data_IF_852329779158
#
_entry.id   IF_852329779158
#
_cell.length_a   1.000
_cell.length_b   1.000
_cell.length_c   1.000
_cell.angle_alpha   90.00
_cell.angle_beta   90.00
_cell.angle_gamma   90.00
#
_symmetry.space_group_name_H-M   'P 1'
#
loop_
_entity.id
_entity.type
_entity.pdbx_description
1 polymer ?
#
# COMPACT_ATOMS: atom_id res chain seq x y z
N UNK A 1 3.49 -5.51 -4.29
CA UNK A 1 4.54 -5.77 -5.38
C UNK A 1 3.23 -5.96 -6.58
N UNK A 2 2.60 -7.07 -6.58
CA UNK A 2 1.36 -7.74 -7.07
C UNK A 2 0.40 -7.29 -7.99
N UNK A 3 -0.41 -6.79 -7.18
CA UNK A 3 -1.48 -5.83 -7.22
C UNK A 3 -1.10 -4.50 -8.12
N UNK A 4 -0.27 -4.44 -8.12
CA UNK A 4 0.53 -2.93 -8.85
C UNK A 4 1.24 -3.59 -10.36
N UNK A 5 1.80 -5.22 -10.41
CA UNK A 5 2.43 -5.07 -11.11
C UNK A 5 1.13 -5.97 -12.41
N UNK A 6 0.49 -6.41 -11.89
CA UNK A 6 -0.80 -6.89 -12.64
C UNK A 6 -1.72 -6.23 -13.74
N UNK A 7 -2.20 -5.22 -13.08
CA UNK A 7 -2.82 -3.79 -13.85
C UNK A 7 -1.42 -3.32 -14.71
N UNK A 8 -0.07 -3.39 -14.93
CA UNK A 8 0.83 -3.00 -15.36
C UNK A 8 0.47 -3.84 -16.90
N UNK A 9 0.86 -5.05 -15.91
CA UNK A 9 1.13 -6.12 -17.38
C UNK A 9 -0.46 -6.22 -18.04
N UNK A 10 -1.21 -6.29 -17.41
CA UNK A 10 -2.82 -6.16 -18.66
C UNK A 10 -2.78 -5.19 -19.18
N UNK A 11 -2.09 -4.08 -18.82
CA UNK A 11 -2.32 -2.72 -19.41
C UNK A 11 -1.15 -2.84 -20.61
N UNK A 12 -0.52 -3.67 -21.01
CA UNK A 12 0.52 -3.48 -22.07
C UNK A 12 -0.42 -4.18 -23.44
N UNK A 13 -0.71 -3.29 -23.79
CA UNK A 13 -1.66 -3.60 -25.56
C UNK A 13 -0.80 -4.78 -26.11
N UNK A 14 -1.76 -5.88 -26.29
CA UNK A 14 -1.09 -6.72 -27.35
C UNK A 14 -0.87 -6.27 -28.67
N UNK A 15 -1.59 -5.36 -29.27
CA UNK A 15 -1.44 -4.95 -30.64
C UNK A 15 0.15 -4.06 -30.93
N UNK A 16 0.73 -3.65 -29.67
CA UNK A 16 2.14 -3.17 -29.24
C UNK A 16 2.75 -4.32 -29.92
N UNK A 17 2.96 -5.75 -29.57
CA UNK A 17 3.80 -6.74 -29.59
C UNK A 17 3.24 -7.20 -30.72
N UNK A 18 2.15 -7.66 -31.34
CA UNK A 18 1.97 -7.97 -32.89
C UNK A 18 2.50 -6.90 -33.87
N UNK A 19 2.45 -5.63 -33.76
CA UNK A 19 2.81 -4.73 -34.22
C UNK A 19 4.72 -4.94 -34.45
N UNK A 20 5.38 -5.13 -33.34
CA UNK A 20 6.63 -5.96 -33.54
C UNK A 20 6.67 -7.17 -34.20
N UNK A 21 5.87 -7.89 -33.84
CA UNK A 21 6.72 -9.35 -34.68
C UNK A 21 5.90 -9.09 -36.20
N UNK A 22 5.14 -8.24 -36.62
CA UNK A 22 5.08 -7.85 -37.63
C UNK A 22 6.19 -7.51 -38.88
N UNK A 23 6.82 -6.81 -38.01
CA UNK A 23 8.27 -6.49 -38.33
C UNK A 23 9.28 -7.06 -37.97
N UNK A 24 9.10 -8.22 -37.90
CA UNK A 24 10.43 -9.48 -37.84
C UNK A 24 10.64 -9.37 -36.62
N UNK A 25 10.33 -8.57 -35.53
CA UNK A 25 10.85 -8.67 -33.97
C UNK A 25 10.83 -10.44 -33.93
N UNK A 26 11.63 -11.11 -32.70
CA UNK A 26 11.25 -12.25 -32.08
C UNK A 26 10.91 -11.73 -31.22
N UNK A 27 10.71 -12.71 -30.32
CA UNK A 27 10.01 -12.62 -29.13
C UNK A 27 10.51 -11.92 -28.04
N UNK A 28 12.09 -12.40 -28.12
CA UNK A 28 12.96 -11.69 -27.11
C UNK A 28 13.56 -10.47 -27.56
N UNK A 29 13.16 -9.74 -28.71
CA UNK A 29 13.00 -8.43 -29.40
C UNK A 29 12.10 -7.76 -28.28
N UNK A 30 11.05 -8.08 -28.91
CA UNK A 30 9.65 -7.72 -28.75
C UNK A 30 9.44 -7.50 -27.15
N UNK A 31 10.06 -8.13 -26.32
CA UNK A 31 10.41 -8.17 -24.73
C UNK A 31 10.74 -7.27 -24.45
N UNK A 32 12.10 -7.09 -24.73
CA UNK A 32 12.95 -5.85 -24.23
C UNK A 32 13.08 -4.35 -25.56
N UNK A 33 12.33 -4.50 -26.50
CA UNK A 33 12.20 -3.16 -26.97
C UNK A 33 10.88 -2.33 -26.37
N UNK A 34 9.77 -3.17 -26.46
CA UNK A 34 8.36 -3.37 -26.54
C UNK A 34 7.84 -3.29 -24.79
N UNK A 35 7.49 -4.61 -24.41
CA UNK A 35 6.61 -4.89 -23.36
C UNK A 35 7.51 -4.54 -22.20
N UNK A 36 9.24 -4.75 -22.13
CA UNK A 36 9.57 -4.42 -20.44
C UNK A 36 9.53 -2.73 -20.76
N UNK A 37 10.08 -1.74 -21.77
CA UNK A 37 10.60 -0.68 -21.48
C UNK A 37 9.02 0.20 -21.06
N UNK A 38 7.75 -0.55 -21.74
CA UNK A 38 6.66 -0.08 -21.53
C UNK A 38 6.11 -0.66 -19.96
N UNK A 39 6.68 -1.83 -19.20
CA UNK A 39 6.23 -2.28 -17.86
C UNK A 39 7.17 -1.15 -17.01
N UNK A 40 8.45 -1.10 -17.41
CA UNK A 40 9.51 -0.04 -16.30
C UNK A 40 9.07 0.61 -15.54
N UNK A 41 8.06 1.20 -15.68
CA UNK A 41 7.10 2.56 -14.58
C UNK A 41 6.36 2.07 -13.87
N UNK A 42 6.12 0.18 -13.95
CA UNK A 42 5.38 -0.52 -13.22
C UNK A 42 6.14 -0.91 -12.34
N UNK A 43 7.80 -1.84 -12.73
CA UNK A 43 8.31 -1.97 -12.16
C UNK A 43 8.90 -1.61 -11.34
N UNK A 44 9.42 -0.42 -11.50
CA UNK A 44 10.09 0.43 -10.74
C UNK A 44 9.05 1.07 -9.54
N UNK A 45 7.72 1.36 -9.58
CA UNK A 45 6.87 1.50 -8.44
C UNK A 45 7.00 0.66 -7.61
N UNK A 46 6.68 -0.69 -8.09
CA UNK A 46 6.81 -2.17 -7.34
C UNK A 46 7.81 -2.38 -6.74
N UNK A 47 9.28 -2.22 -7.62
CA UNK A 47 10.14 -2.28 -6.25
C UNK A 47 10.19 -1.01 -5.29
N UNK A 48 10.25 -0.32 -5.63
CA UNK A 48 10.05 1.00 -4.56
C UNK A 48 9.56 0.75 -3.65
N UNK A 49 8.03 0.31 -3.90
CA UNK A 49 6.78 -0.24 -2.72
C UNK A 49 7.77 -1.46 -1.71
N UNK A 50 7.80 -2.13 -2.47
CA UNK A 50 8.93 -3.10 -1.72
C UNK A 50 10.10 -3.00 -0.85
N UNK A 51 10.64 -1.88 -1.56
CA UNK A 51 12.38 -1.51 -0.60
C UNK A 51 11.34 -0.47 0.40
N UNK A 52 10.39 -0.10 0.20
CA UNK A 52 10.11 1.07 1.83
C UNK A 52 9.45 0.19 2.56
N UNK A 53 8.71 -0.97 2.30
CA UNK A 53 8.46 -1.71 3.47
C UNK A 53 9.42 -2.32 3.83
N UNK A 54 9.66 -2.97 3.40
CA UNK A 54 11.22 -3.82 3.58
C UNK A 54 12.24 -2.90 4.92
N UNK A 55 12.39 -1.80 4.41
CA UNK A 55 13.19 -0.88 5.30
C UNK A 55 12.23 -0.37 6.54
N UNK A 56 11.27 -0.31 6.13
CA UNK A 56 10.34 0.28 7.51
C UNK A 56 9.95 -0.81 8.04
N UNK A 57 10.11 -2.50 7.93
CA UNK A 57 10.06 -3.53 8.66
C UNK A 57 10.26 -3.42 10.23
N UNK A 58 9.47 -3.53 10.91
CA UNK A 58 9.74 -3.82 12.56
C UNK A 58 9.55 -4.72 13.01
N UNK A 59 8.27 -5.51 12.69
CA UNK A 59 7.85 -6.74 13.14
C UNK A 59 8.88 -7.80 13.29
N UNK A 60 9.29 -8.43 11.96
CA UNK A 60 9.86 -9.26 11.80
C UNK A 60 11.51 -9.38 12.36
N UNK A 61 12.09 -8.46 11.96
CA UNK A 61 13.76 -7.89 13.28
C UNK A 61 12.99 -8.14 14.67
N UNK A 62 12.36 -7.78 14.94
CA UNK A 62 12.02 -7.36 16.43
C UNK A 62 11.74 -8.64 17.12
N UNK A 63 11.12 -9.80 16.41
CA UNK A 63 10.87 -11.31 16.73
C UNK A 63 11.90 -12.31 16.23
N UNK A 64 12.54 -11.98 15.36
CA UNK A 64 13.42 -12.91 14.68
C UNK A 64 14.96 -12.64 14.57
N UNK A 65 15.07 -11.18 14.66
CA UNK A 65 16.82 -10.71 14.19
C UNK A 65 17.82 -11.18 15.70
N UNK A 66 17.18 -11.86 16.46
CA UNK A 66 17.70 -12.06 17.63
C UNK A 66 18.52 -11.03 18.15
N UNK A 67 20.34 -11.05 17.83
CA UNK A 67 21.27 -9.86 18.19
C UNK A 67 21.27 -9.19 16.75
N UNK A 68 20.76 -9.36 15.96
CA UNK A 68 20.88 -7.91 14.91
C UNK A 68 19.96 -6.81 15.31
N UNK A 69 20.75 -6.05 15.43
CA UNK A 69 20.03 -4.38 15.40
C UNK A 69 20.01 -3.80 14.29
N UNK A 70 18.48 -3.51 13.83
CA UNK A 70 18.07 -2.89 12.58
C UNK A 70 17.64 -1.26 13.10
N UNK A 71 17.59 -0.60 12.09
CA UNK A 71 17.46 0.96 11.86
C UNK A 71 15.99 1.06 12.84
N UNK A 72 14.99 0.29 11.95
CA UNK A 72 13.26 0.15 12.62
C UNK A 72 13.23 -0.15 14.21
N UNK A 73 13.94 -1.14 14.94
CA UNK A 73 13.83 -1.76 15.83
C UNK A 73 14.68 -0.42 17.03
N UNK A 74 15.98 -0.12 16.68
CA UNK A 74 16.57 0.69 16.96
C UNK A 74 15.89 2.43 17.41
N UNK A 75 15.68 2.69 16.30
CA UNK A 75 14.34 3.92 16.29
C UNK A 75 13.11 3.85 17.43
N UNK A 76 13.07 2.53 17.80
CA UNK A 76 11.64 2.40 18.70
C UNK A 76 12.01 2.15 20.34
N UNK A 77 13.40 1.54 20.03
CA UNK A 77 14.09 1.37 21.86
C UNK A 77 14.87 2.58 22.20
N UNK A 78 15.20 3.40 21.57
CA UNK A 78 15.74 4.70 21.49
C UNK A 78 14.65 5.59 22.41
N UNK A 79 13.69 6.13 22.09
CA UNK A 79 12.07 6.32 22.35
C UNK A 79 11.38 5.25 24.08
N UNK A 80 11.18 4.55 23.61
CA UNK A 80 10.78 3.77 24.41
C UNK A 80 11.44 2.62 25.58
N UNK A 81 12.59 2.46 25.06
CA UNK A 81 13.58 1.91 25.97
C UNK A 81 14.46 2.88 27.05
N UNK A 82 15.40 2.10 27.66
CA UNK A 82 15.99 2.64 29.05
C UNK A 82 16.44 3.85 28.90
N UNK A 83 16.99 4.28 27.16
CA UNK A 83 17.03 5.87 26.95
C UNK A 83 17.01 7.00 27.01
N UNK A 84 15.23 6.42 26.72
CA UNK A 84 14.35 8.01 26.66
C UNK A 84 15.21 9.25 25.56
N UNK A 85 16.12 8.68 24.60
CA UNK A 85 16.89 9.88 23.72
C UNK A 85 16.82 9.53 22.62
N UNK A 86 15.50 11.25 22.66
CA UNK A 86 14.72 11.32 21.35
C UNK A 86 16.08 12.01 20.23
N UNK A 87 16.98 12.64 20.79
CA UNK A 87 17.72 12.82 20.18
C UNK A 87 18.74 11.89 18.89
N UNK A 88 19.30 10.69 19.82
CA UNK A 88 19.29 9.21 18.91
C UNK A 88 18.19 8.93 17.92
N UNK A 89 17.10 9.00 18.37
CA UNK A 89 15.61 8.21 17.68
C UNK A 89 15.75 8.39 16.33
N UNK A 90 15.71 10.25 16.43
CA UNK A 90 15.84 11.45 15.65
C UNK A 90 16.82 11.17 14.54
N UNK A 91 18.24 11.25 14.58
CA UNK A 91 19.12 10.88 14.23
C UNK A 91 19.25 8.99 12.97
N UNK A 92 18.67 8.29 13.94
CA UNK A 92 18.64 7.08 13.04
C UNK A 92 17.17 7.19 12.18
N UNK A 93 16.03 7.89 12.54
CA UNK A 93 15.17 8.19 12.04
C UNK A 93 15.47 9.11 10.48
N UNK A 94 16.44 9.73 10.51
CA UNK A 94 16.89 10.50 9.60
C UNK A 94 17.52 9.84 8.49
N UNK A 95 18.71 9.08 8.90
CA UNK A 95 19.28 8.14 8.46
C UNK A 95 18.57 6.67 7.39
N UNK A 96 17.34 6.45 8.31
CA UNK A 96 16.40 6.32 7.37
C UNK A 96 15.71 6.81 6.44
N UNK A 97 14.92 7.55 6.73
CA UNK A 97 14.84 8.34 5.28
C UNK A 97 15.40 8.88 4.21
N UNK A 98 17.27 9.30 5.13
CA UNK A 98 17.87 9.46 3.45
C UNK A 98 17.83 8.37 2.83
N UNK A 99 17.75 6.89 3.35
CA UNK A 99 17.71 5.99 2.35
C UNK A 99 16.55 5.72 1.26
N UNK A 100 15.28 6.40 2.14
CA UNK A 100 13.88 5.72 1.77
C UNK A 100 13.91 7.26 0.56
N UNK A 101 14.33 8.33 0.78
CA UNK A 101 14.42 9.30 -0.50
C UNK A 101 15.13 9.01 -1.43
N UNK A 102 16.60 8.42 -0.84
CA UNK A 102 17.86 8.77 -1.96
C UNK A 102 17.14 7.44 -3.20
N UNK A 103 16.21 6.38 -1.86
CA UNK A 103 15.45 5.22 -3.22
C UNK A 103 14.61 5.96 -3.92
N UNK A 104 13.49 6.64 -3.69
CA UNK A 104 12.64 7.04 -4.43
C UNK A 104 13.13 8.31 -5.38
N UNK A 105 14.45 9.41 -5.14
CA UNK A 105 14.65 10.08 -6.46
C UNK A 105 15.55 8.88 -7.36
N UNK A 106 16.35 8.14 -6.78
CA UNK A 106 16.89 7.32 -7.43
C UNK A 106 16.19 6.42 -8.46
N UNK A 107 15.13 5.98 -8.29
CA UNK A 107 13.45 5.51 -9.03
C UNK A 107 12.94 6.37 -9.96
N UNK A 108 12.62 8.10 -9.16
CA UNK A 108 12.24 8.55 -10.08
C UNK A 108 13.13 9.48 -11.60
N UNK A 109 14.87 9.56 -11.18
CA UNK A 109 15.53 9.67 -11.91
C UNK A 109 16.03 8.55 -13.21
N UNK A 110 15.65 7.03 -12.71
CA UNK A 110 15.90 6.05 -13.72
C UNK A 110 14.55 6.39 -14.75
N UNK A 111 13.09 6.52 -14.61
CA UNK A 111 11.96 6.94 -14.88
C UNK A 111 12.43 8.02 -15.98
N UNK A 112 12.82 8.68 -15.73
CA UNK A 112 12.76 10.11 -16.15
C UNK A 112 11.06 10.72 -16.84
N UNK A 113 10.96 11.90 -17.87
CA UNK A 113 9.74 12.29 -17.77
C UNK A 113 8.62 11.21 -18.94
N UNK A 114 8.99 9.81 -19.19
CA UNK A 114 8.68 9.30 -19.79
C UNK A 114 6.88 8.75 -19.58
N UNK A 115 6.08 9.42 -19.98
CA UNK A 115 4.66 8.70 -19.87
C UNK A 115 4.87 7.70 -20.74
N UNK A 116 4.44 6.52 -20.32
CA UNK A 116 3.38 5.31 -21.08
C UNK A 116 2.31 5.44 -21.07
N UNK A 117 1.73 5.84 -21.93
CA UNK A 117 0.15 5.37 -21.78
C UNK A 117 -0.07 4.55 -22.33
N UNK A 118 -0.64 3.14 -21.51
CA UNK A 118 -0.71 2.07 -22.34
C UNK A 118 -2.11 1.72 -22.61
N UNK A 119 -3.36 2.87 -22.15
CA UNK A 119 -4.88 2.39 -22.23
C UNK A 119 -5.27 3.21 -23.53
N UNK A 120 -4.94 3.49 -24.55
CA UNK A 120 -5.85 4.07 -25.56
C UNK A 120 -7.40 3.69 -25.14
N UNK A 121 -8.23 4.85 -24.98
CA UNK A 121 -9.42 4.34 -24.91
C UNK A 121 -10.43 4.19 -26.31
N UNK A 122 -9.44 3.04 -27.15
CA UNK A 122 -9.59 2.42 -28.15
C UNK A 122 -9.63 0.91 -27.84
N UNK A 123 -10.70 0.71 -28.12
CA UNK A 123 -10.96 -1.31 -28.04
C UNK A 123 -9.73 -2.20 -28.06
N UNK A 124 -8.66 -2.43 -27.28
CA UNK A 124 -7.74 -3.32 -27.47
C UNK A 124 -8.49 -4.49 -28.13
N UNK A 125 -8.47 -5.12 -29.49
CA UNK A 125 -8.85 -6.40 -29.89
C UNK A 125 -7.65 -7.45 -30.05
N UNK A 126 -6.15 -7.16 -29.77
CA UNK A 126 -4.99 -8.09 -30.04
C UNK A 126 -5.59 -9.18 -28.38
N UNK A 127 -4.96 -10.38 -28.95
CA UNK A 127 -4.62 -11.67 -28.14
C UNK A 127 -3.19 -11.54 -27.74
N UNK A 128 -2.64 -11.62 -26.36
CA UNK A 128 -1.97 -11.33 -25.51
C UNK A 128 -0.96 -12.86 -26.29
N UNK A 129 0.00 -13.13 -26.57
CA UNK A 129 0.87 -13.82 -27.26
C UNK A 129 1.24 -14.63 -26.17
N UNK A 130 0.78 -16.17 -26.39
CA UNK A 130 1.10 -16.92 -25.20
C UNK A 130 2.91 -17.18 -25.33
N UNK A 131 3.27 -17.60 -23.91
CA UNK A 131 4.80 -17.72 -23.44
C UNK A 131 5.19 -19.11 -24.07
N UNK A 132 6.16 -19.20 -24.32
CA UNK A 132 7.08 -20.74 -24.74
C UNK A 132 6.84 -21.52 -23.96
N UNK A 133 5.95 -22.79 -24.06
CA UNK A 133 5.63 -23.83 -23.04
C UNK A 133 6.73 -24.40 -21.89
N UNK A 134 8.05 -23.99 -22.05
CA UNK A 134 9.31 -24.16 -20.91
C UNK A 134 8.99 -23.24 -20.62
N UNK A 135 8.97 -21.87 -20.72
CA UNK A 135 9.43 -20.60 -19.70
C UNK A 135 7.51 -20.87 -19.08
N UNK A 136 6.78 -20.53 -19.89
CA UNK A 136 5.83 -20.42 -18.97
C UNK A 136 5.55 -22.14 -17.71
N UNK A 137 5.76 -22.88 -17.94
CA UNK A 137 6.02 -23.91 -17.35
C UNK A 137 6.99 -23.77 -15.57
N UNK A 138 7.97 -22.93 -16.45
CA UNK A 138 9.24 -22.61 -15.16
C UNK A 138 8.97 -21.71 -14.64
N UNK A 139 8.19 -20.64 -15.51
CA UNK A 139 7.15 -19.70 -14.63
C UNK A 139 6.27 -20.18 -13.50
N UNK A 140 5.53 -20.97 -13.71
CA UNK A 140 4.45 -21.73 -12.61
C UNK A 140 4.87 -22.86 -11.56
N UNK A 141 6.44 -23.16 -12.38
CA UNK A 141 6.71 -24.34 -10.96
C UNK A 141 7.44 -23.52 -10.21
N UNK A 142 7.92 -22.05 -10.70
CA UNK A 142 8.47 -21.25 -9.25
C UNK A 142 7.12 -20.06 -8.49
N UNK A 143 6.04 -20.09 -9.34
CA UNK A 143 4.98 -19.20 -8.62
C UNK A 143 4.45 -20.35 -7.39
N UNK A 144 4.05 -21.91 -8.28
CA UNK A 144 3.72 -22.70 -7.21
C UNK A 144 4.70 -23.08 -6.16
N UNK A 145 5.48 -22.99 -5.93
CA UNK A 145 6.45 -23.65 -4.94
C UNK A 145 6.15 -22.29 -4.00
N UNK A 146 6.21 -20.79 -4.35
CA UNK A 146 5.74 -19.88 -3.53
C UNK A 146 4.72 -20.09 -2.88
N UNK A 147 3.91 -20.48 -4.11
CA UNK A 147 2.14 -20.60 -3.28
C UNK A 147 2.41 -21.46 -2.28
N UNK A 148 2.35 -22.82 -2.24
CA UNK A 148 2.82 -23.75 -1.54
C UNK A 148 3.80 -23.60 -0.20
N UNK A 149 5.03 -23.00 -0.15
CA UNK A 149 5.42 -22.53 0.87
C UNK A 149 4.39 -21.36 1.71
N UNK A 150 3.88 -20.44 1.07
CA UNK A 150 2.59 -19.73 1.56
C UNK A 150 1.70 -20.21 2.69
N UNK A 151 1.28 -21.17 1.68
CA UNK A 151 -0.22 -21.99 2.17
C UNK A 151 0.30 -22.77 3.63
N UNK A 152 1.62 -23.39 3.30
CA UNK A 152 1.86 -24.06 4.38
C UNK A 152 2.32 -23.49 5.63
N UNK A 153 3.01 -22.14 5.27
CA UNK A 153 3.05 -20.86 6.50
C UNK A 153 1.70 -20.74 7.48
N UNK A 154 0.36 -19.94 6.49
CA UNK A 154 -0.65 -20.16 7.08
C UNK A 154 -1.48 -21.56 7.82
N UNK A 155 -1.32 -22.58 6.94
CA UNK A 155 -1.55 -23.97 7.60
C UNK A 155 -0.91 -24.32 9.08
N UNK A 156 0.51 -24.27 9.26
CA UNK A 156 1.31 -23.97 10.42
C UNK A 156 0.78 -23.32 11.86
N UNK A 157 0.55 -22.01 11.39
CA UNK A 157 0.25 -20.80 12.00
C UNK A 157 -1.41 -21.17 12.46
N UNK A 158 -1.72 -21.70 11.20
CA UNK A 158 -3.76 -22.36 11.80
C UNK A 158 -3.70 -23.34 13.03
N UNK A 159 -2.71 -24.36 12.28
CA UNK A 159 -2.78 -25.97 13.61
C UNK A 159 -1.80 -25.30 14.71
N UNK A 160 -0.96 -24.22 14.91
CA UNK A 160 -0.66 -24.34 16.18
C UNK A 160 -1.72 -22.85 16.79
N UNK A 161 -2.34 -22.76 16.58
CA UNK A 161 -3.43 -22.40 17.34
C UNK A 161 -4.25 -23.50 18.34
N UNK A 162 -4.10 -24.56 17.71
CA UNK A 162 -5.06 -25.63 18.47
C UNK A 162 -3.88 -26.70 19.49
N UNK A 163 -2.73 -26.21 19.24
CA UNK A 163 -1.16 -27.16 19.85
C UNK A 163 -1.03 -26.74 21.23
N UNK A 164 -1.07 -27.04 22.35
CA UNK A 164 -0.81 -26.65 23.79
C UNK A 164 0.66 -25.56 23.79
N UNK A 165 1.35 -26.40 23.81
CA UNK A 165 2.74 -25.21 23.35
C UNK A 165 3.62 -26.01 22.12
N UNK A 166 3.68 -25.36 21.34
CA UNK A 166 4.37 -25.72 20.02
C UNK A 166 6.29 -25.85 19.88
N UNK A 167 6.52 -27.21 19.47
CA UNK A 167 7.91 -27.25 19.23
C UNK A 167 8.26 -28.00 20.59
N UNK A 168 7.09 -28.12 22.20
CA UNK A 168 7.13 -29.02 23.07
C UNK A 168 6.29 -30.16 23.17
N UNK A 169 5.05 -29.20 23.45
CA UNK A 169 3.49 -30.06 23.35
C UNK A 169 2.59 -30.11 22.58
N UNK A 170 2.93 -31.06 21.46
CA UNK A 170 1.53 -31.00 20.36
C UNK A 170 -0.15 -31.22 20.74
N UNK A 171 -0.28 -31.74 22.00
CA UNK A 171 -1.32 -32.18 22.06
C UNK A 171 -2.49 -30.61 21.63
N UNK A 172 -3.74 -31.54 21.23
CA UNK A 172 -4.82 -30.67 20.55
C UNK A 172 -5.21 -30.08 22.27
N UNK A 173 -5.70 -28.62 21.49
CA UNK A 173 -6.27 -27.64 23.16
C UNK A 173 -7.38 -26.87 22.61
N UNK A 174 -8.29 -26.59 22.75
CA UNK A 174 -9.34 -25.11 22.80
C UNK A 174 -8.65 -23.76 24.10
N UNK A 175 -7.75 -24.09 25.00
CA UNK A 175 -7.40 -23.36 25.78
C UNK A 175 -7.26 -21.89 25.32
N UNK A 176 -6.54 -21.81 24.12
CA UNK A 176 -5.81 -20.76 23.84
C UNK A 176 -6.86 -19.27 23.49
N UNK A 177 -8.51 -19.87 22.65
CA UNK A 177 -9.37 -19.35 22.63
C UNK A 177 -10.03 -19.29 23.50
N UNK A 178 -10.17 -19.95 24.71
CA UNK A 178 -11.01 -19.58 25.85
C UNK A 178 -10.06 -18.53 26.41
N UNK A 179 -8.89 -18.56 26.74
CA UNK A 179 -8.17 -17.33 27.33
C UNK A 179 -8.32 -16.42 26.41
N UNK A 180 -7.91 -16.24 25.01
CA UNK A 180 -8.38 -14.80 24.51
C UNK A 180 -9.82 -14.26 24.43
N UNK A 181 -10.42 -15.25 24.46
CA UNK A 181 -11.88 -14.73 24.06
C UNK A 181 -13.59 -15.19 25.14
N UNK A 182 -12.65 -15.42 25.67
CA UNK A 182 -13.77 -16.06 26.47
C UNK A 182 -14.84 -15.01 27.07
N UNK A 183 -16.06 -15.10 27.13
CA UNK A 183 -16.94 -14.04 27.63
C UNK A 183 -17.68 -14.84 29.15
N UNK A 184 -17.28 -13.96 30.09
CA UNK A 184 -18.39 -13.79 31.21
C UNK A 184 -19.63 -13.04 31.27
N UNK A 185 -20.63 -14.15 31.86
CA UNK A 185 -22.12 -13.59 32.75
C UNK A 185 -21.52 -13.14 34.47
N UNK A 186 -22.05 -12.01 34.56
CA UNK A 186 -22.51 -11.57 36.00
C UNK A 186 -24.15 -10.79 36.04
N UNK A 187 -24.42 -10.63 37.53
CA UNK A 187 -25.34 -10.12 37.44
C UNK A 187 -25.77 -8.60 36.83
N UNK A 188 -24.53 -8.21 36.37
CA UNK A 188 -25.15 -6.72 35.35
C UNK A 188 -24.25 -7.31 33.93
N UNK A 189 -24.81 -8.56 33.72
CA UNK A 189 -25.18 -8.93 31.94
C UNK A 189 -24.01 -9.54 31.47
N UNK A 190 -23.88 -10.07 30.46
CA UNK A 190 -22.45 -10.36 29.43
C UNK A 190 -21.30 -9.37 29.60
N UNK A 191 -20.54 -9.92 29.56
CA UNK A 191 -19.11 -9.18 30.06
C UNK A 191 -18.09 -9.84 29.20
N UNK A 192 -17.00 -9.22 28.56
CA UNK A 192 -15.68 -9.56 27.43
C UNK A 192 -14.84 -9.92 28.18
N UNK A 193 -14.16 -10.95 28.75
CA UNK A 193 -13.23 -11.62 29.98
C UNK A 193 -12.18 -11.48 29.53
N UNK A 194 -11.96 -12.10 28.22
CA UNK A 194 -10.58 -12.72 27.89
C UNK A 194 -9.70 -11.25 27.12
N UNK A 195 -8.70 -11.75 27.09
CA UNK A 195 -7.58 -10.69 27.09
C UNK A 195 -7.58 -10.04 25.84
N UNK A 196 -7.89 -11.11 24.54
CA UNK A 196 -7.63 -10.51 23.04
C UNK A 196 -9.26 -9.36 22.80
N UNK A 197 -10.10 -9.25 23.63
CA UNK A 197 -11.25 -8.83 23.36
C UNK A 197 -11.37 -6.96 22.92
N UNK A 198 -10.19 -6.64 24.12
CA UNK A 198 -9.92 -5.14 24.18
C UNK A 198 -9.17 -4.87 22.63
N UNK A 199 -7.75 -5.42 22.33
CA UNK A 199 -7.57 -5.51 21.34
C UNK A 199 -7.99 -5.26 19.94
N UNK A 200 -8.68 -6.68 19.61
CA UNK A 200 -9.64 -6.59 18.33
C UNK A 200 -10.60 -5.26 18.62
N UNK A 201 -11.28 -4.87 19.59
CA UNK A 201 -12.08 -3.85 19.01
C UNK A 201 -11.53 -2.39 18.72
N UNK A 202 -10.37 -2.15 19.86
CA UNK A 202 -9.46 -1.03 19.50
C UNK A 202 -8.88 -1.07 17.84
N UNK A 203 -8.31 -2.54 17.45
CA UNK A 203 -7.90 -2.39 16.26
C UNK A 203 -9.16 -2.22 15.48
N UNK A 204 -10.29 -2.61 15.73
CA UNK A 204 -11.19 -2.63 14.79
C UNK A 204 -11.82 -1.33 14.48
N UNK A 205 -11.98 -0.47 15.78
CA UNK A 205 -12.66 1.36 15.77
C UNK A 205 -11.41 1.72 14.78
N UNK A 206 -10.28 1.82 15.13
CA UNK A 206 -9.23 2.50 14.60
C UNK A 206 -9.68 2.40 13.09
N UNK A 207 -9.44 0.94 12.91
CA UNK A 207 -9.83 0.91 11.06
C UNK A 207 -10.87 1.31 10.54
N UNK A 208 -12.09 1.62 11.22
CA UNK A 208 -13.43 1.96 10.51
C UNK A 208 -13.48 3.10 10.61
N UNK A 209 -12.80 3.77 11.38
CA UNK A 209 -12.78 5.08 11.51
C UNK A 209 -11.52 5.72 10.84
N UNK A 210 -10.17 5.40 10.40
CA UNK A 210 -9.00 5.27 9.84
C UNK A 210 -9.35 4.97 8.12
N UNK A 211 -9.87 3.72 7.47
CA UNK A 211 -10.15 3.64 6.47
C UNK A 211 -10.87 4.90 5.54
N UNK A 212 -12.15 5.12 6.23
CA UNK A 212 -12.88 6.00 4.97
C UNK A 212 -12.04 7.33 5.02
N UNK A 213 -11.87 7.83 6.04
CA UNK A 213 -11.15 9.27 5.93
C UNK A 213 -10.02 9.05 5.08
N UNK A 214 -9.10 8.21 5.44
CA UNK A 214 -7.80 7.78 4.51
C UNK A 214 -8.40 7.61 3.08
N UNK A 215 -9.34 6.93 2.19
CA UNK A 215 -9.88 6.73 0.98
C UNK A 215 -10.78 8.54 0.48
N UNK A 216 -11.60 8.91 1.30
CA UNK A 216 -11.98 10.47 1.65
C UNK A 216 -11.16 11.14 0.73
N UNK A 217 -9.64 11.33 1.45
CA UNK A 217 -8.82 12.04 1.59
C UNK A 217 -7.83 11.99 0.21
N UNK A 218 -7.41 10.88 0.17
CA UNK A 218 -6.96 10.24 -1.16
C UNK A 218 -7.81 10.12 -2.56
N UNK A 219 -8.82 10.40 -2.37
CA UNK A 219 -9.88 10.65 -3.30
C UNK A 219 -9.67 11.82 -3.64
N UNK A 220 -10.07 12.89 -2.90
CA UNK A 220 -10.19 13.99 -3.25
C UNK A 220 -9.03 14.87 -3.70
N UNK A 221 -7.66 14.54 -2.79
CA UNK A 221 -6.42 14.52 -3.41
C UNK A 221 -5.95 14.50 -5.11
N UNK A 222 -6.28 12.92 -5.29
CA UNK A 222 -6.60 12.78 -6.89
C UNK A 222 -7.43 13.18 -7.29
N UNK A 223 -8.68 14.19 -7.39
CA UNK A 223 -8.89 14.65 -8.13
C UNK A 223 -8.79 16.12 -7.87
N UNK A 224 -8.25 16.74 -7.66
CA UNK A 224 -7.71 17.96 -7.51
C UNK A 224 -6.33 17.86 -8.63
N UNK A 225 -5.19 16.58 -8.20
CA UNK A 225 -4.22 16.32 -9.14
C UNK A 225 -4.76 15.88 -10.79
N UNK A 226 -6.07 15.41 -10.85
CA UNK A 226 -6.24 15.21 -12.43
C UNK A 226 -7.30 16.00 -13.13
N UNK A 227 -7.92 16.41 -12.20
CA UNK A 227 -9.38 17.69 -12.87
C UNK A 227 -9.22 19.05 -12.37
N UNK A 228 -8.29 19.43 -11.85
CA UNK A 228 -7.87 20.68 -11.66
C UNK A 228 -6.41 20.97 -12.10
N UNK A 229 -6.05 22.51 -12.52
CA UNK A 229 -4.59 22.92 -12.86
C UNK A 229 -5.36 24.08 -11.98
N UNK A 230 -3.68 24.59 -11.14
CA UNK A 230 -3.23 25.12 -10.11
C UNK A 230 -1.58 25.80 -10.31
N UNK A 231 -1.74 26.62 -9.62
CA UNK A 231 -0.22 27.20 -9.75
C UNK A 231 0.68 26.20 -8.17
N UNK A 232 1.52 25.22 -8.67
CA UNK A 232 2.44 24.67 -7.70
C UNK A 232 2.09 23.02 -7.44
N UNK A 233 1.25 22.79 -8.44
CA UNK A 233 0.54 21.55 -8.56
C UNK A 233 1.38 19.89 -8.76
N UNK A 234 2.65 20.45 -9.15
CA UNK A 234 3.91 19.73 -9.07
C UNK A 234 4.30 19.27 -7.97
N UNK A 235 4.28 20.58 -7.20
CA UNK A 235 5.10 20.43 -6.08
C UNK A 235 4.06 20.13 -5.09
N UNK A 236 2.67 20.33 -5.44
CA UNK A 236 1.65 19.56 -4.14
C UNK A 236 1.55 18.08 -4.64
N UNK A 237 1.56 17.52 -5.79
CA UNK A 237 2.15 15.96 -5.96
C UNK A 237 2.92 15.58 -5.20
N UNK A 238 4.10 15.91 -5.47
CA UNK A 238 5.23 15.96 -5.00
C UNK A 238 5.25 15.36 -3.35
N UNK A 239 4.67 16.38 -2.82
CA UNK A 239 4.53 16.62 -1.62
C UNK A 239 3.73 15.15 -1.01
N UNK A 240 2.36 15.13 -1.40
CA UNK A 240 1.43 14.23 -1.19
C UNK A 240 2.32 12.37 -1.33
N UNK A 241 3.36 12.68 -2.63
CA UNK A 241 4.11 11.15 -2.65
C UNK A 241 5.03 10.83 -1.73
N UNK A 242 5.55 12.40 -1.17
CA UNK A 242 6.36 12.22 -0.24
C UNK A 242 6.52 11.33 1.08
N UNK A 243 5.28 11.63 1.72
CA UNK A 243 4.44 10.93 2.77
C UNK A 243 4.43 9.06 2.66
N UNK A 244 4.58 8.22 1.37
CA UNK A 244 5.04 7.39 0.81
C UNK A 244 6.47 7.01 1.64
N UNK A 245 7.00 7.59 0.86
CA UNK A 245 8.64 7.10 1.00
C UNK A 245 8.78 7.26 2.72
N UNK A 246 8.09 8.36 3.42
CA UNK A 246 9.01 8.12 5.26
C UNK A 246 8.25 7.06 5.61
N UNK A 247 9.10 5.89 6.32
CA UNK A 247 9.24 4.87 7.05
C UNK A 247 8.19 5.00 8.09
N UNK A 248 7.41 4.13 8.36
CA UNK A 248 6.41 4.07 9.30
C UNK A 248 6.85 4.18 10.75
N UNK A 249 8.22 3.96 11.69
CA UNK A 249 8.80 4.03 12.54
C UNK A 249 9.03 5.41 12.02
N UNK A 250 9.55 5.77 11.38
CA UNK A 250 9.89 7.23 11.62
C UNK A 250 8.61 8.61 11.98
N UNK A 251 7.16 7.76 11.17
CA UNK A 251 6.09 8.72 11.20
C UNK A 251 5.47 8.86 12.47
N UNK A 252 5.46 7.62 13.48
CA UNK A 252 5.45 7.15 14.46
C UNK A 252 6.38 8.20 15.81
N UNK A 253 7.33 7.70 15.82
CA UNK A 253 8.32 9.01 16.17
C UNK A 253 8.03 10.57 16.05
N UNK A 254 8.04 10.75 14.98
CA UNK A 254 7.31 12.32 14.52
C UNK A 254 6.28 12.46 14.81
N UNK A 255 5.24 12.07 14.94
CA UNK A 255 4.25 12.31 15.81
C UNK A 255 4.16 12.01 17.28
N UNK A 256 4.70 11.40 18.13
CA UNK A 256 4.96 11.30 19.38
C UNK A 256 5.54 12.50 19.87
N UNK A 257 7.28 13.19 19.30
CA UNK A 257 7.79 14.38 19.47
C UNK A 257 6.90 15.66 19.68
N UNK A 258 5.90 15.14 18.38
CA UNK A 258 5.15 16.56 17.77
C UNK A 258 3.94 16.80 18.91
N UNK A 259 3.14 15.79 18.80
CA UNK A 259 2.34 15.40 20.10
C UNK A 259 1.86 15.52 21.81
N UNK A 260 3.18 15.10 22.28
CA UNK A 260 3.67 14.74 23.01
C UNK A 260 3.45 15.87 24.36
N UNK A 261 3.36 17.00 23.68
CA UNK A 261 3.03 18.36 25.21
C UNK A 261 2.59 19.22 24.62
N UNK A 262 2.19 20.13 25.32
CA UNK A 262 1.00 21.31 24.77
C UNK A 262 1.46 22.08 24.01
N UNK A 263 0.96 22.83 22.82
CA UNK A 263 -0.57 22.84 23.14
C UNK A 263 -1.72 22.22 23.04
N UNK A 264 -1.55 20.79 22.24
CA UNK A 264 -2.05 19.97 21.68
C UNK A 264 -1.36 18.65 21.78
N UNK A 265 -1.87 17.76 23.01
CA UNK A 265 -1.73 16.48 23.38
C UNK A 265 -2.29 15.19 22.43
N UNK A 266 -1.69 14.83 21.92
CA UNK A 266 -2.44 13.50 21.02
C UNK A 266 -1.93 12.15 21.83
N UNK A 267 -0.42 12.07 22.46
CA UNK A 267 0.08 10.69 22.54
C UNK A 267 -0.93 9.92 23.50
N UNK A 268 -0.85 8.99 23.19
CA UNK A 268 -1.95 8.56 24.50
C UNK A 268 -2.92 8.00 23.82
N UNK A 269 -3.86 8.82 22.86
CA UNK A 269 -4.94 8.57 22.15
C UNK A 269 -5.02 7.81 21.44
N UNK A 270 -6.07 7.48 20.77
CA UNK A 270 -6.59 7.18 19.71
C UNK A 270 -6.59 7.45 18.46
N UNK A 271 -6.74 9.02 18.93
CA UNK A 271 -6.70 10.23 17.28
C UNK A 271 -5.17 9.99 16.84
N UNK A 272 -4.04 10.21 17.32
CA UNK A 272 -2.52 9.80 16.96
C UNK A 272 -2.89 8.91 15.60
N UNK A 273 -3.16 7.98 16.36
CA UNK A 273 -3.27 6.49 15.14
C UNK A 273 -4.18 6.48 14.24
N UNK A 274 -5.01 7.35 14.33
CA UNK A 274 -5.94 7.50 13.33
C UNK A 274 -5.55 8.39 12.27
N UNK A 275 -5.04 9.40 12.14
CA UNK A 275 -4.19 10.35 11.80
C UNK A 275 -3.04 9.62 11.30
N UNK A 276 -1.91 8.87 12.01
CA UNK A 276 -0.97 8.24 11.38
C UNK A 276 -1.16 7.48 10.29
N UNK A 277 -2.43 6.40 10.62
CA UNK A 277 -3.17 5.47 9.50
C UNK A 277 -3.34 6.87 7.95
N UNK A 278 -3.95 7.86 8.54
CA UNK A 278 -4.52 9.02 7.36
C UNK A 278 -3.09 9.06 6.32
N UNK A 279 -2.10 9.63 7.09
CA UNK A 279 -0.97 9.91 6.37
C UNK A 279 -0.11 8.74 5.78
N UNK A 280 -0.34 7.65 6.31
CA UNK A 280 1.09 6.92 5.92
C UNK A 280 0.04 5.78 4.65
N UNK A 281 -1.38 5.68 4.70
CA UNK A 281 -2.45 4.97 4.04
C UNK A 281 -2.78 5.73 2.30
N UNK A 282 -2.88 7.34 3.14
CA UNK A 282 -2.92 8.23 2.04
C UNK A 282 -2.75 8.53 0.59
N UNK A 283 -0.96 7.90 0.15
CA UNK A 283 -0.81 7.91 -1.07
C UNK A 283 -1.49 6.53 -1.87
N UNK A 284 -1.94 5.35 -1.20
CA UNK A 284 -2.28 4.21 -1.85
C UNK A 284 -4.10 5.27 -2.55
N UNK A 285 -4.35 5.51 -1.73
CA UNK A 285 -5.87 6.20 -1.88
C UNK A 285 -5.63 7.36 -3.36
N UNK A 286 -4.61 8.18 -3.08
CA UNK A 286 -4.41 8.84 -4.12
C UNK A 286 -3.64 8.11 -5.85
N UNK A 287 -3.06 7.57 -5.60
CA UNK A 287 -2.60 6.83 -6.82
C UNK A 287 -3.86 5.99 -7.47
N UNK A 288 -4.78 4.83 -6.48
CA UNK A 288 -5.60 4.24 -7.31
C UNK A 288 -7.19 5.37 -7.61
N UNK A 289 -7.12 6.73 -6.94
CA UNK A 289 -7.73 7.74 -7.70
C UNK A 289 -7.37 8.18 -9.10
N UNK A 290 -5.64 8.44 -8.96
CA UNK A 290 -5.63 8.63 -10.31
C UNK A 290 -5.60 8.33 -11.32
N UNK A 291 -5.57 6.88 -11.09
CA UNK A 291 -5.24 5.72 -12.30
C UNK A 291 -6.89 5.60 -12.68
N UNK A 292 -7.70 5.80 -11.61
CA UNK A 292 -9.01 5.27 -12.06
C UNK A 292 -10.03 6.78 -12.50
N UNK A 293 -9.51 7.72 -12.16
CA UNK A 293 -9.86 9.42 -13.15
C UNK A 293 -9.31 9.47 -14.57
N UNK A 294 -8.34 9.23 -14.79
CA UNK A 294 -7.43 9.28 -15.73
C UNK A 294 -7.90 8.67 -16.83
N UNK A 295 -9.09 7.36 -16.43
CA UNK A 295 -9.30 6.87 -17.82
C UNK A 295 -10.82 7.46 -18.23
N UNK A 296 -11.47 8.39 -17.15
CA UNK A 296 -12.66 8.59 -17.51
C UNK A 296 -11.99 10.13 -18.11
N UNK A 297 -12.83 10.61 -19.61
CA UNK A 297 -12.42 10.94 -20.58
C UNK A 297 -12.83 12.42 -19.91
N UNK A 298 -12.29 13.67 -19.87
CA UNK A 298 -12.72 15.03 -19.73
C UNK A 298 -13.97 15.69 -20.18
N UNK A 299 -14.38 15.52 -21.75
CA UNK A 299 -15.54 15.25 -22.36
C UNK A 299 -16.66 15.19 -21.48
N UNK A 300 -16.70 14.17 -20.87
CA UNK A 300 -17.81 14.06 -20.10
C UNK A 300 -18.58 14.84 -18.96
N UNK A 301 -17.26 15.64 -18.27
CA UNK A 301 -17.28 17.13 -17.61
C UNK A 301 -17.79 17.93 -18.29
N UNK A 302 -17.10 18.28 -19.58
CA UNK A 302 -17.01 19.44 -20.70
C UNK A 302 -19.00 19.50 -20.93
N UNK A 303 -19.43 18.08 -21.48
CA UNK A 303 -20.67 17.70 -22.02
C UNK A 303 -21.78 18.03 -20.64
N UNK A 304 -21.42 17.60 -19.40
CA UNK A 304 -22.50 18.06 -18.24
C UNK A 304 -22.69 19.52 -18.44
N UNK A 305 -21.57 20.46 -18.01
CA UNK A 305 -21.68 22.16 -17.95
C UNK A 305 -21.98 22.93 -19.32
N UNK A 306 -21.44 21.80 -20.77
CA UNK A 306 -22.62 22.42 -21.77
C UNK A 306 -24.59 22.58 -21.18
N UNK A 307 -24.65 21.31 -21.16
CA UNK A 307 -25.80 20.89 -20.85
C UNK A 307 -26.90 21.85 -18.83
N UNK A 308 -25.42 22.95 -18.76
CA UNK A 308 -26.39 23.68 -17.90
C UNK A 308 -26.21 23.25 -16.18
N UNK A 309 -25.28 22.15 -15.67
CA UNK A 309 -25.21 21.78 -14.91
C UNK A 309 -23.94 22.66 -13.97
N UNK A 310 -23.81 22.30 -12.83
CA UNK A 310 -22.78 23.22 -12.32
C UNK A 310 -21.35 22.07 -11.60
N UNK A 311 -20.95 22.95 -11.41
CA UNK A 311 -19.34 21.74 -11.05
C UNK A 311 -19.94 20.45 -9.96
N UNK A 312 -20.52 21.01 -8.68
CA UNK A 312 -21.05 20.02 -7.84
C UNK A 312 -21.76 19.19 -8.14
N UNK A 313 -22.77 19.54 -9.56
CA UNK A 313 -23.99 18.72 -9.94
C UNK A 313 -23.36 17.36 -11.09
N UNK A 314 -22.25 17.86 -12.29
CA UNK A 314 -21.34 17.36 -12.38
C UNK A 314 -20.32 15.85 -11.78
N UNK A 315 -20.07 17.03 -10.98
CA UNK A 315 -19.02 15.73 -9.54
C UNK A 315 -20.31 14.82 -9.08
N UNK A 316 -21.40 15.16 -8.61
CA UNK A 316 -22.03 14.23 -8.06
C UNK A 316 -22.57 13.48 -8.88
N UNK A 317 -23.05 13.68 -10.12
CA UNK A 317 -24.25 13.09 -11.15
C UNK A 317 -23.02 12.09 -12.00
N UNK A 318 -22.01 12.64 -12.10
CA UNK A 318 -21.13 12.05 -13.66
C UNK A 318 -20.03 11.43 -12.93
N UNK A 319 -19.37 12.15 -11.98
CA UNK A 319 -17.75 11.72 -11.85
C UNK A 319 -17.60 10.59 -10.64
N UNK A 320 -18.56 10.25 -9.52
CA UNK A 320 -19.19 10.31 -8.40
C UNK A 320 -19.34 8.72 -8.56
N UNK A 321 -20.54 8.77 -9.36
CA UNK A 321 -21.01 6.99 -10.08
C UNK A 321 -20.16 6.33 -11.00
N UNK A 322 -19.01 7.30 -11.67
CA UNK A 322 -18.12 6.14 -12.45
C UNK A 322 -17.03 6.09 -11.47
N UNK A 323 -16.80 6.94 -10.50
CA UNK A 323 -15.79 6.52 -9.47
C UNK A 323 -16.10 5.22 -8.42
N UNK A 324 -17.47 4.74 -8.33
CA UNK A 324 -17.91 4.14 -7.42
C UNK A 324 -16.97 2.91 -7.28
N UNK A 325 -16.78 2.27 -7.87
CA UNK A 325 -15.87 0.99 -8.11
C UNK A 325 -14.24 1.34 -7.73
N UNK A 326 -13.62 2.18 -8.09
CA UNK A 326 -12.75 2.76 -7.41
C UNK A 326 -12.79 3.00 -5.95
N UNK A 327 -14.00 3.77 -5.21
CA UNK A 327 -14.35 4.15 -3.81
C UNK A 327 -14.59 2.94 -2.92
N UNK A 328 -15.19 2.18 -3.73
CA UNK A 328 -15.39 0.45 -2.96
C UNK A 328 -14.43 -0.54 -2.62
N UNK A 329 -12.99 -0.17 -3.71
CA UNK A 329 -11.94 -0.57 -3.52
C UNK A 329 -10.56 0.13 -2.61
N UNK A 330 -10.98 1.47 -2.66
CA UNK A 330 -10.01 1.51 -1.79
C UNK A 330 -10.30 2.36 -0.15
#
# INVERSE_FOLDING_TARGET
>A
AFLVMIGVVEGVSPSMEEAAQSLRANRWQTFITVSLPLMRPGLANAFLLGFIESMADFGNPLVLGGNFDVLSTEIFFAIVGAQYDQAQAAILALVLLFFTLGAFYAQRFWLGKKSYTTVSGKGDAGVHPHLPAALRNLVFAVAAVWTVFTVLIYVTIFYGSFVKLWGVDFSLTFEHYVTAFSIGWNEFGIHWRGSAWSSFWTTMEIALISAPLTAAIGLLTAYLLVRQDFAGKDTFEFATMLSFAIPGTVIGVSYVIAFNVPPIELTGTGIILVLSFIFRNMPVGVRAGVASMSQIDRSLDESSLTLGANSWQTFRKVVLPLLRPAILAA
#
